data_IF_137321788273
#
_entry.id   IF_137321788273
#
_cell.length_a   1.000
_cell.length_b   1.000
_cell.length_c   1.000
_cell.angle_alpha   90.00
_cell.angle_beta   90.00
_cell.angle_gamma   90.00
#
_symmetry.space_group_name_H-M   'P 1'
#
loop_
_entity.id
_entity.type
_entity.pdbx_description
1 polymer ?
#
# COMPACT_ATOMS: atom_id res chain seq x y z
N UNK A 1 8.16 2.42 -3.04
CA UNK A 1 7.91 2.53 -1.43
C UNK A 1 7.66 3.40 -0.92
N UNK A 2 6.65 3.19 -0.07
CA UNK A 2 6.24 4.61 0.89
C UNK A 2 6.62 4.31 1.94
N UNK A 3 7.02 5.60 2.52
CA UNK A 3 7.28 6.12 3.78
C UNK A 3 7.04 7.02 4.80
N UNK A 4 7.22 7.57 5.73
CA UNK A 4 6.80 8.63 6.86
C UNK A 4 5.73 8.28 7.51
N UNK A 5 6.40 7.06 7.93
CA UNK A 5 5.47 6.36 9.16
C UNK A 5 6.21 6.93 10.31
N UNK A 6 5.47 7.65 11.30
CA UNK A 6 6.19 7.41 12.44
C UNK A 6 5.44 7.29 13.41
N UNK A 7 5.98 5.92 14.08
CA UNK A 7 5.02 5.35 14.99
C UNK A 7 4.57 5.53 16.21
N UNK A 8 3.63 6.15 16.69
CA UNK A 8 3.42 6.79 18.41
C UNK A 8 2.85 6.12 19.05
N UNK A 9 1.61 4.96 18.75
CA UNK A 9 0.73 4.78 19.14
C UNK A 9 1.43 3.01 19.39
N UNK A 10 1.10 2.27 20.60
CA UNK A 10 1.39 1.32 20.83
C UNK A 10 0.09 0.19 20.70
N UNK A 11 0.27 -0.98 20.23
CA UNK A 11 -1.06 -1.86 19.82
C UNK A 11 -0.46 -3.37 20.68
N UNK A 12 -1.64 -3.73 21.14
CA UNK A 12 -1.06 -4.94 21.54
C UNK A 12 -1.31 -5.96 20.49
N UNK A 13 -0.56 -7.47 20.50
CA UNK A 13 -0.36 -8.55 19.88
C UNK A 13 -2.15 -8.93 18.47
N UNK A 14 -2.93 -8.92 20.08
CA UNK A 14 -4.30 -9.10 19.46
C UNK A 14 -4.98 -8.01 18.29
N UNK A 15 -4.71 -6.89 18.69
CA UNK A 15 -4.82 -5.73 17.98
C UNK A 15 -4.08 -5.82 16.70
N UNK A 16 -2.88 -6.33 16.28
CA UNK A 16 -1.99 -6.36 15.35
C UNK A 16 -2.63 -7.68 14.46
N UNK A 17 -2.89 -8.67 15.51
CA UNK A 17 -3.50 -9.91 14.53
C UNK A 17 -4.79 -9.77 13.84
N UNK A 18 -5.84 -9.42 14.79
CA UNK A 18 -6.84 -8.70 14.02
C UNK A 18 -6.67 -7.42 13.18
N UNK A 19 -6.32 -6.81 12.91
CA UNK A 19 -5.91 -5.84 11.96
C UNK A 19 -5.08 -6.25 10.66
N UNK A 20 -4.17 -7.67 10.86
CA UNK A 20 -3.72 -8.31 9.85
C UNK A 20 -4.65 -9.15 8.65
N UNK A 21 -5.50 -9.78 9.83
CA UNK A 21 -6.79 -10.77 9.36
C UNK A 21 -7.40 -9.59 8.47
N UNK A 22 -8.15 -8.21 8.91
CA UNK A 22 -8.84 -7.51 7.89
C UNK A 22 -7.93 -7.17 6.58
N UNK A 23 -6.70 -6.87 7.21
CA UNK A 23 -5.86 -6.23 5.71
C UNK A 23 -5.96 -7.06 4.82
N UNK A 24 -5.89 -8.61 5.30
CA UNK A 24 -5.26 -9.44 4.28
C UNK A 24 -7.10 -10.07 3.20
N UNK A 25 -8.22 -9.66 3.93
CA UNK A 25 -9.48 -9.87 3.49
C UNK A 25 -9.55 -8.60 2.04
N UNK A 26 -9.29 -7.71 2.58
CA UNK A 26 -9.16 -6.44 1.73
C UNK A 26 -7.82 -6.19 0.50
N UNK A 27 -6.60 -6.88 0.54
CA UNK A 27 -5.99 -6.96 0.10
C UNK A 27 -6.14 -8.14 -1.37
N UNK A 28 -7.03 -9.48 -0.77
CA UNK A 28 -7.52 -10.87 -1.51
C UNK A 28 -8.37 -9.86 -2.75
N UNK A 29 -8.94 -8.91 -2.45
CA UNK A 29 -9.96 -8.56 -3.05
C UNK A 29 -9.44 -7.23 -4.01
N UNK A 30 -9.17 -6.32 -3.84
CA UNK A 30 -7.96 -5.21 -4.43
C UNK A 30 -7.13 -5.86 -4.83
N UNK A 31 -5.92 -6.27 -4.83
CA UNK A 31 -4.97 -6.69 -5.69
C UNK A 31 -5.09 -7.00 -6.96
N UNK A 32 -5.99 -8.50 -7.09
CA UNK A 32 -6.22 -8.95 -8.46
C UNK A 32 -7.37 -7.81 -9.00
N UNK A 33 -7.86 -7.16 -8.70
CA UNK A 33 -8.74 -6.31 -9.61
C UNK A 33 -8.23 -5.14 -10.09
N UNK A 34 -7.29 -4.47 -9.15
CA UNK A 34 -5.81 -3.27 -9.67
C UNK A 34 -5.02 -4.25 -11.06
N UNK A 35 -4.32 -5.17 -10.08
CA UNK A 35 -3.83 -5.72 -11.00
C UNK A 35 -4.29 -5.68 -12.12
N UNK A 36 -5.65 -6.28 -12.48
CA UNK A 36 -6.10 -6.80 -14.19
C UNK A 36 -6.13 -5.67 -14.69
N UNK A 37 -6.84 -4.28 -13.94
CA UNK A 37 -7.05 -3.38 -14.77
C UNK A 37 -5.64 -2.38 -15.27
N UNK A 38 -4.29 -2.71 -14.19
CA UNK A 38 -3.40 -1.89 -14.86
C UNK A 38 -2.43 -3.32 -15.75
N UNK A 39 -2.81 -4.59 -15.94
CA UNK A 39 -2.12 -5.66 -16.90
C UNK A 39 -0.94 -6.08 -16.22
N UNK A 40 -0.77 -5.94 -14.98
CA UNK A 40 0.39 -6.38 -14.26
C UNK A 40 -0.13 -7.55 -13.38
N UNK A 41 1.32 -8.64 -13.45
CA UNK A 41 1.11 -9.35 -12.18
C UNK A 41 1.76 -9.13 -11.22
N UNK A 42 1.89 -10.30 -9.91
CA UNK A 42 2.44 -9.93 -8.32
C UNK A 42 2.80 -11.43 -8.05
N UNK A 43 3.71 -11.83 -6.96
CA UNK A 43 3.92 -12.32 -6.55
C UNK A 43 3.48 -12.91 -5.40
N UNK A 44 4.80 -13.10 -4.24
CA UNK A 44 4.07 -13.58 -2.93
C UNK A 44 3.44 -12.27 -2.24
N UNK A 45 2.33 -11.76 -1.56
CA UNK A 45 2.28 -11.08 -0.77
C UNK A 45 1.94 -11.35 0.91
N UNK A 46 3.22 -9.98 1.57
CA UNK A 46 3.26 -10.74 2.70
C UNK A 46 3.03 -9.16 3.48
N UNK A 47 2.05 -9.42 4.94
CA UNK A 47 1.80 -8.47 6.09
C UNK A 47 2.57 -8.28 6.89
N UNK A 48 3.49 -7.53 7.06
CA UNK A 48 4.46 -6.93 8.29
C UNK A 48 4.08 -5.71 8.71
N UNK A 49 4.92 -5.96 10.38
CA UNK A 49 4.78 -4.70 11.05
C UNK A 49 5.86 -4.20 10.82
N UNK A 50 6.22 -3.24 10.32
CA UNK A 50 7.10 -2.18 10.05
C UNK A 50 7.43 -0.48 10.56
N UNK A 51 7.92 0.05 10.62
CA UNK A 51 7.94 0.99 11.24
C UNK A 51 8.07 2.40 10.34
N UNK A 52 8.82 1.99 8.67
CA UNK A 52 9.05 3.18 8.34
C UNK A 52 8.23 3.18 6.86
N UNK A 53 8.04 1.59 6.99
CA UNK A 53 7.17 2.10 5.15
C UNK A 53 5.60 1.38 5.25
N UNK A 54 5.18 1.78 4.07
CA UNK A 54 3.38 1.79 3.99
C UNK A 54 3.52 0.62 3.15
N UNK A 55 4.14 0.04 2.35
CA UNK A 55 4.43 -1.12 1.35
C UNK A 55 5.78 -0.94 0.56
N UNK A 56 6.15 -1.91 -0.49
CA UNK A 56 7.28 -2.18 -0.65
C UNK A 56 6.66 -3.27 -2.12
N UNK A 57 7.69 -2.96 -3.13
CA UNK A 57 7.45 -4.53 -4.18
C UNK A 57 9.04 -4.69 -4.59
N UNK A 58 9.51 -5.73 -4.76
CA UNK A 58 10.96 -6.14 -4.93
C UNK A 58 10.59 -6.61 -6.19
N UNK A 59 12.01 -6.36 -7.11
CA UNK A 59 12.42 -6.82 -8.72
C UNK A 59 11.44 -7.94 -8.89
N UNK A 60 10.96 -8.72 -8.06
CA UNK A 60 10.71 -10.14 -8.75
C UNK A 60 9.10 -9.90 -8.53
N UNK A 61 8.16 -9.16 -8.49
CA UNK A 61 7.00 -8.64 -8.04
C UNK A 61 6.30 -8.95 -6.44
N UNK A 62 7.31 -9.63 -5.50
CA UNK A 62 6.66 -9.67 -4.18
C UNK A 62 6.55 -8.30 -3.37
N UNK A 63 4.96 -8.20 -2.93
CA UNK A 63 4.73 -7.19 -2.51
C UNK A 63 4.63 -7.82 -0.66
N UNK A 64 4.55 -6.41 -0.04
CA UNK A 64 4.60 -6.33 1.17
C UNK A 64 4.23 -5.15 1.94
N UNK A 65 2.42 -5.27 2.57
CA UNK A 65 1.98 -4.26 3.14
C UNK A 65 2.46 -4.01 4.83
N UNK A 66 2.14 -2.88 5.20
CA UNK A 66 2.02 -3.02 6.98
C UNK A 66 0.95 -2.86 7.18
N UNK A 67 0.72 -4.16 8.06
CA UNK A 67 -0.65 -3.92 9.14
C UNK A 67 -1.75 -3.05 9.46
N UNK A 68 -0.83 -2.18 9.53
CA UNK A 68 -1.81 -0.20 10.00
C UNK A 68 -2.30 0.13 8.47
N UNK A 69 -2.24 -0.61 7.89
CA UNK A 69 -3.30 -0.07 6.68
C UNK A 69 -4.93 -0.71 6.80
N UNK A 70 -4.88 -1.58 7.55
CA UNK A 70 -6.01 -2.18 8.20
C UNK A 70 -6.43 -0.98 8.78
N UNK A 71 -6.08 0.25 9.43
CA UNK A 71 -6.41 1.26 10.19
C UNK A 71 -6.98 2.87 9.28
N UNK A 72 -6.48 2.39 7.71
CA UNK A 72 -6.80 3.72 6.71
C UNK A 72 -7.84 3.49 6.30
N UNK A 73 -8.43 4.38 5.05
CA UNK A 73 -9.64 4.29 4.75
C UNK A 73 -9.34 3.89 3.39
N UNK A 74 -10.32 3.32 2.98
CA UNK A 74 -10.38 2.32 1.70
C UNK A 74 -9.63 2.52 0.80
N UNK A 75 -10.26 4.03 0.25
CA UNK A 75 -9.61 5.10 -0.95
C UNK A 75 -8.01 4.80 -0.05
N UNK A 76 -7.37 5.09 0.91
CA UNK A 76 -5.78 5.19 1.27
C UNK A 76 -5.08 3.78 0.96
N UNK A 77 -5.73 2.69 1.28
CA UNK A 77 -5.80 1.66 0.73
C UNK A 77 -5.46 1.56 -0.33
N UNK A 78 -6.53 1.65 -1.32
CA UNK A 78 -6.03 1.31 -2.55
C UNK A 78 -5.21 2.23 -3.27
N UNK A 79 -4.46 3.53 -2.71
CA UNK A 79 -3.46 4.54 -3.61
C UNK A 79 -2.20 3.34 -2.90
N UNK A 80 -2.04 3.01 -1.57
CA UNK A 80 -0.68 2.38 -1.96
C UNK A 80 -1.00 1.01 -2.91
N UNK A 81 -2.29 0.13 -2.70
CA UNK A 81 -1.90 -0.87 -3.53
C UNK A 81 -1.57 -0.35 -4.93
N UNK A 82 -1.82 0.80 -5.17
CA UNK A 82 -1.47 0.80 -6.70
C UNK A 82 -0.33 1.38 -7.23
N UNK A 83 0.17 2.06 -5.93
CA UNK A 83 1.62 2.70 -6.03
C UNK A 83 2.41 1.09 -5.90
N UNK A 84 2.61 0.23 -5.03
CA UNK A 84 3.14 -0.85 -4.94
C UNK A 84 2.49 -1.73 -6.59
N UNK A 85 1.82 -2.17 -7.26
CA UNK A 85 1.52 -2.43 -8.44
C UNK A 85 2.26 -1.92 -9.50
N UNK A 86 1.75 -0.83 -9.35
CA UNK A 86 2.81 0.50 -10.64
C UNK A 86 4.19 0.03 -10.70
N UNK A 87 5.11 -0.23 -9.63
CA UNK A 87 6.47 -0.99 -9.48
C UNK A 87 6.55 -2.02 -10.26
N UNK A 88 5.52 -2.98 -10.86
CA UNK A 88 5.43 -3.87 -11.86
C UNK A 88 5.69 -3.23 -13.30
N UNK A 89 5.71 -2.42 -13.33
CA UNK A 89 5.30 -1.12 -15.04
C UNK A 89 6.91 -0.44 -14.67
N UNK A 90 7.21 0.36 -13.40
CA UNK A 90 8.56 1.30 -13.40
C UNK A 90 8.59 1.28 -12.24
N UNK A 91 10.08 0.87 -11.76
CA UNK A 91 10.54 0.42 -10.38
C UNK A 91 10.80 1.81 -9.83
N UNK A 92 11.28 2.85 -10.85
CA UNK A 92 11.60 4.12 -10.41
C UNK A 92 10.78 4.99 -9.72
N UNK A 93 10.22 6.20 -8.88
CA UNK A 93 9.12 7.16 -9.01
C UNK A 93 10.09 7.75 -9.98
N UNK A 94 9.86 7.63 -11.38
CA UNK A 94 9.63 8.66 -12.34
C UNK A 94 8.41 9.54 -12.78
N UNK A 95 8.32 10.57 -13.92
CA UNK A 95 7.11 10.57 -14.13
C UNK A 95 6.44 9.93 -15.12
N UNK A 96 6.88 8.36 -15.74
CA UNK A 96 6.52 7.46 -16.25
C UNK A 96 5.93 6.58 -14.90
N UNK A 97 6.26 6.37 -13.94
CA UNK A 97 5.65 6.10 -12.64
C UNK A 97 4.45 6.44 -12.25
N UNK A 98 4.57 7.67 -11.95
CA UNK A 98 3.19 8.64 -11.88
C UNK A 98 2.07 8.70 -13.03
N UNK A 99 2.47 8.51 -13.59
CA UNK A 99 1.56 8.57 -15.05
C UNK A 99 0.91 7.50 -14.84
N UNK A 100 1.34 6.16 -14.67
CA UNK A 100 0.40 4.62 -14.29
C UNK A 100 -0.41 4.68 -12.95
N UNK A 101 0.23 5.42 -11.88
CA UNK A 101 -0.70 5.94 -10.88
C UNK A 101 -1.47 6.60 -10.95
N UNK A 102 -1.64 7.70 -11.74
CA UNK A 102 -2.39 8.75 -12.22
C UNK A 102 -4.06 7.87 -13.41
N UNK A 103 -3.57 7.48 -14.21
CA UNK A 103 -4.34 6.81 -15.29
C UNK A 103 -5.71 6.24 -14.39
N UNK A 104 -4.86 5.30 -12.96
CA UNK A 104 -5.91 4.10 -12.43
C UNK A 104 -6.91 4.97 -11.06
N UNK A 105 -6.07 5.85 -10.90
CA UNK A 105 -6.26 7.58 -9.50
C UNK A 105 -5.97 8.63 -9.71
N UNK A 106 -6.71 9.17 -10.35
CA UNK A 106 -6.44 11.11 -10.57
C UNK A 106 -6.29 11.64 -9.55
N UNK A 107 -6.48 11.24 -8.51
CA UNK A 107 -6.71 12.07 -7.26
C UNK A 107 -5.51 11.28 -6.36
N UNK A 108 -4.51 10.90 -6.75
CA UNK A 108 -3.52 9.88 -6.19
C UNK A 108 -2.71 11.14 -5.33
N UNK A 109 -2.58 12.24 -5.53
CA UNK A 109 -1.72 13.59 -4.86
C UNK A 109 -2.61 13.65 -3.50
N UNK A 110 -3.71 13.64 -3.57
CA UNK A 110 -4.84 13.94 -2.47
C UNK A 110 -4.61 12.81 -1.11
N UNK A 111 -4.99 11.75 -1.89
CA UNK A 111 -4.92 9.98 -1.20
C UNK A 111 -3.05 10.17 -0.45
N UNK A 112 -1.76 10.62 -1.11
CA UNK A 112 -1.02 10.93 -1.02
C UNK A 112 -0.61 11.78 0.40
N UNK A 113 -1.62 12.95 0.41
CA UNK A 113 -0.94 13.77 1.47
C UNK A 113 -1.63 13.19 2.80
N UNK A 114 -2.97 12.73 2.43
CA UNK A 114 -3.66 11.95 3.74
C UNK A 114 -2.71 11.46 4.58
N UNK A 115 -2.02 10.01 3.50
CA UNK A 115 -1.35 9.38 4.40
C UNK A 115 -0.27 10.28 5.05
N UNK A 116 0.33 11.24 4.54
CA UNK A 116 1.17 11.83 4.94
C UNK A 116 1.24 12.62 6.03
N UNK A 117 -0.20 13.48 6.21
CA UNK A 117 -1.04 13.80 7.27
C UNK A 117 -1.31 13.57 8.60
N UNK A 118 -1.46 11.87 8.25
CA UNK A 118 -2.05 11.08 9.28
C UNK A 118 -1.68 10.54 9.32
N UNK A 119 -0.59 9.44 8.76
CA UNK A 119 0.20 8.02 8.99
C UNK A 119 0.91 8.11 10.05
N UNK A 120 1.26 9.23 10.82
CA UNK A 120 2.10 9.02 11.96
C UNK A 120 1.35 9.33 13.13
N UNK A 121 0.08 9.65 12.98
CA UNK A 121 -0.83 9.34 14.32
C UNK A 121 -1.37 7.81 14.31
N UNK A 122 -1.16 7.23 13.84
CA UNK A 122 -1.51 5.62 13.68
C UNK A 122 -0.71 4.77 14.23
#
# INVERSE_FOLDING_TARGET
MLQNASWRRSYTEAEKQTGKQRLNRKLEERLPLFASVMGVSYGRVSIRDQRTRWGSCSGKGNLNFNWKLSLVPDEILDYVVVHELAHRIEMNHSANFWREVEKILPDYRERRMWLKENGGRL
#
